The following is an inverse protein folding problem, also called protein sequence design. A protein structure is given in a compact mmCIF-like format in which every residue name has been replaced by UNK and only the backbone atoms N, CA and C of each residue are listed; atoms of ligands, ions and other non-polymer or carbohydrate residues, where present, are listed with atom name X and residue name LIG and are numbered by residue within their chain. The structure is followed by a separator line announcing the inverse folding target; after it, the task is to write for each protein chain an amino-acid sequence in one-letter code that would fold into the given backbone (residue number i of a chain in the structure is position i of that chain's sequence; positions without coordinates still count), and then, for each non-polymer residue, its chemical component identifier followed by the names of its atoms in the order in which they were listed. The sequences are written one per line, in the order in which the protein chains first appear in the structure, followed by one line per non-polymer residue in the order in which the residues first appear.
data_IF_047580482201
#
_entry.id   IF_047580482201
#
_cell.length_a   1.000
_cell.length_b   1.000
_cell.length_c   1.000
_cell.angle_alpha   90.00
_cell.angle_beta   90.00
_cell.angle_gamma   90.00
#
_symmetry.space_group_name_H-M   'P 1'
#
loop_
_entity.id
_entity.type
_entity.pdbx_description
1 polymer ?
#
# COMPACT_ATOMS: atom_id res chain seq x y z
N UNK A 1 -15.65 12.69 15.31
CA UNK A 1 -14.56 12.64 16.45
C UNK A 1 -14.56 11.09 16.42
N UNK A 2 -13.65 10.03 16.35
CA UNK A 2 -13.20 8.60 16.97
C UNK A 2 -11.83 8.43 16.28
N UNK A 3 -11.02 8.81 17.68
CA UNK A 3 -10.26 7.96 17.42
C UNK A 3 -10.45 6.69 18.33
N UNK A 4 -10.00 5.29 17.45
CA UNK A 4 -9.56 4.26 17.85
C UNK A 4 -8.09 3.51 17.73
N UNK A 5 -7.04 4.06 18.93
CA UNK A 5 -5.43 3.31 18.72
C UNK A 5 -6.07 2.02 19.42
N UNK A 6 -5.27 1.27 19.06
CA UNK A 6 -4.82 -0.28 19.31
C UNK A 6 -3.71 -0.74 18.29
N UNK A 7 -2.40 -0.30 19.25
CA UNK A 7 -1.29 -1.59 19.17
C UNK A 7 -0.97 -2.61 18.50
N UNK A 8 -0.89 -2.67 17.33
CA UNK A 8 -0.17 -4.05 16.86
C UNK A 8 -0.88 -4.16 15.40
N UNK A 9 0.01 -3.97 14.60
CA UNK A 9 -0.48 -4.26 12.93
C UNK A 9 -1.54 -3.32 12.60
N UNK A 10 -2.38 -2.60 12.92
CA UNK A 10 -3.49 -1.99 12.92
C UNK A 10 -3.57 -1.30 11.59
N UNK A 11 -4.61 -1.43 10.68
CA UNK A 11 -4.69 -0.99 9.85
C UNK A 11 -5.85 -0.32 10.06
N UNK A 12 -5.61 1.39 9.75
CA UNK A 12 -6.27 2.85 9.79
C UNK A 12 -7.19 3.44 8.86
N UNK A 13 -8.13 3.55 8.91
CA UNK A 13 -9.30 4.19 8.16
C UNK A 13 -9.11 5.56 7.95
N UNK A 14 -8.71 6.62 7.16
CA UNK A 14 -9.20 8.20 7.14
C UNK A 14 -10.19 8.15 6.03
N UNK A 15 -11.05 9.19 6.36
CA UNK A 15 -12.20 9.61 5.44
C UNK A 15 -12.06 10.84 5.03
N UNK A 16 -11.92 11.21 4.06
CA UNK A 16 -11.88 12.48 3.63
C UNK A 16 -13.03 13.14 2.22
N UNK A 17 -14.34 13.36 2.39
CA UNK A 17 -14.69 13.57 1.09
C UNK A 17 -15.42 11.88 0.86
N UNK A 18 -15.47 12.11 -0.58
CA UNK A 18 -15.94 10.75 -1.58
C UNK A 18 -14.50 9.68 -1.47
N UNK A 19 -13.74 10.03 -0.91
CA UNK A 19 -12.38 9.36 -0.51
C UNK A 19 -12.10 8.91 0.23
N UNK A 20 -11.80 7.56 0.74
CA UNK A 20 -11.30 6.61 1.71
C UNK A 20 -9.96 6.00 1.57
N UNK A 21 -9.37 6.43 2.52
CA UNK A 21 -7.97 5.59 2.27
C UNK A 21 -7.80 4.78 3.57
N UNK A 22 -6.90 4.04 3.39
CA UNK A 22 -7.00 2.51 4.33
C UNK A 22 -5.03 3.01 4.46
N UNK A 23 -4.56 3.11 5.48
CA UNK A 23 -3.22 2.93 5.94
C UNK A 23 -2.54 1.30 6.59
N UNK A 24 -1.94 0.89 6.32
CA UNK A 24 -1.20 -0.11 6.79
C UNK A 24 0.37 -0.42 7.05
N UNK A 25 0.97 -0.35 8.09
CA UNK A 25 2.54 -0.62 8.10
C UNK A 25 2.56 -1.96 8.06
N UNK A 26 3.86 -2.67 7.55
CA UNK A 26 3.81 -3.82 7.55
C UNK A 26 5.25 -3.93 7.24
N UNK A 27 6.34 -5.10 7.65
CA UNK A 27 7.84 -5.20 8.13
C UNK A 27 8.29 -6.09 6.80
N UNK A 28 9.25 -5.46 6.49
CA UNK A 28 9.79 -5.80 5.03
C UNK A 28 10.09 -7.56 5.17
N UNK A 29 10.22 -8.40 6.58
CA UNK A 29 10.29 -9.64 6.63
C UNK A 29 8.87 -10.01 6.12
N UNK A 30 7.89 -9.53 6.35
CA UNK A 30 6.36 -9.95 5.83
C UNK A 30 6.15 -10.17 4.51
N UNK A 31 6.91 -8.85 3.53
CA UNK A 31 6.64 -8.86 2.47
C UNK A 31 7.47 -10.12 1.26
N UNK A 32 7.88 -11.05 2.09
CA UNK A 32 8.22 -12.18 1.56
C UNK A 32 7.24 -13.09 0.97
N UNK A 33 6.32 -13.03 1.16
CA UNK A 33 4.66 -13.48 0.65
C UNK A 33 3.53 -12.27 0.40
N UNK A 34 3.06 -13.09 -0.18
CA UNK A 34 1.73 -11.88 -0.77
C UNK A 34 1.04 -11.40 0.06
N UNK A 35 1.21 -10.21 1.26
CA UNK A 35 -0.02 -10.01 1.72
C UNK A 35 -1.15 -8.94 1.35
N UNK A 36 -2.33 -9.31 1.96
CA UNK A 36 -3.63 -8.63 0.92
C UNK A 36 -4.16 -7.37 2.31
N UNK A 37 -4.20 -6.08 1.62
CA UNK A 37 -4.66 -4.68 2.43
C UNK A 37 -6.22 -4.62 2.04
N UNK A 38 -6.89 -4.80 2.88
CA UNK A 38 -8.27 -4.64 2.66
C UNK A 38 -8.62 -2.98 2.22
N UNK A 39 -9.28 -2.81 1.05
CA UNK A 39 -9.71 -1.50 0.64
C UNK A 39 -11.21 -1.61 -0.16
N UNK A 40 -12.12 -2.14 0.91
CA UNK A 40 -13.60 -2.48 0.16
C UNK A 40 -13.98 -1.06 -0.09
N UNK A 41 -14.14 0.06 -1.07
CA UNK A 41 -14.82 1.40 -1.44
C UNK A 41 -14.58 1.87 -2.66
N UNK A 42 -15.31 2.76 -3.36
CA UNK A 42 -14.95 3.23 -4.70
C UNK A 42 -14.65 2.39 -5.99
N UNK A 43 -14.91 3.59 -7.10
CA UNK A 43 -14.87 2.51 -8.13
C UNK A 43 -13.44 2.39 -8.63
N UNK A 44 -12.29 3.17 -8.48
CA UNK A 44 -11.07 3.70 -8.18
C UNK A 44 -10.25 3.50 -7.29
N UNK A 45 -8.77 3.54 -7.68
CA UNK A 45 -8.21 3.34 -6.73
C UNK A 45 -6.64 3.22 -6.72
N UNK A 46 -5.74 4.00 -5.71
CA UNK A 46 -4.60 4.56 -5.74
C UNK A 46 -3.19 3.93 -4.71
N UNK A 47 -2.57 3.73 -4.29
CA UNK A 47 -1.34 3.37 -3.42
C UNK A 47 0.11 3.92 -3.53
N UNK A 48 0.22 5.03 -2.38
CA UNK A 48 0.98 5.35 -2.05
C UNK A 48 2.19 4.19 -1.06
N UNK A 49 2.97 4.25 -1.12
CA UNK A 49 4.59 3.44 -0.19
C UNK A 49 5.30 4.62 0.08
N UNK A 50 5.53 4.40 1.43
CA UNK A 50 6.48 4.89 2.12
C UNK A 50 7.23 4.13 3.02
N UNK A 51 8.44 4.15 2.17
CA UNK A 51 9.89 3.19 3.09
C UNK A 51 9.82 3.79 4.59
N UNK A 52 10.19 2.97 5.37
CA UNK A 52 10.36 3.46 6.82
C UNK A 52 12.07 2.81 7.33
N UNK A 53 12.49 3.47 8.36
CA UNK A 53 13.62 2.30 9.40
C UNK A 53 13.51 3.28 10.64
N UNK A 54 13.21 2.03 11.60
CA UNK A 54 12.89 2.26 13.04
C UNK A 54 11.10 3.99 13.03
N UNK A 55 10.23 3.62 11.90
CA UNK A 55 9.25 4.34 11.61
C UNK A 55 9.71 5.35 11.38
N UNK A 56 10.82 5.82 10.91
CA UNK A 56 11.04 6.71 10.30
C UNK A 56 10.87 7.11 8.66
N UNK A 57 10.54 8.11 7.93
CA UNK A 57 10.37 7.78 6.31
C UNK A 57 11.49 7.46 5.81
N UNK A 58 12.63 7.25 4.44
CA UNK A 58 13.67 7.59 4.70
C UNK A 58 13.46 6.53 2.89
N UNK A 59 14.76 7.09 2.36
CA UNK A 59 15.13 6.43 0.62
C UNK A 59 15.46 4.83 1.04
N UNK A 60 14.68 4.36 0.44
CA UNK A 60 15.34 2.98 0.06
C UNK A 60 15.42 2.20 -1.19
N UNK A 61 15.54 0.97 -1.62
CA UNK A 61 16.17 0.53 -3.03
C UNK A 61 15.22 -0.37 -2.79
N UNK A 62 14.88 -1.34 -3.89
CA UNK A 62 14.41 -2.23 -4.18
C UNK A 62 13.17 -1.97 -4.63
N UNK A 63 11.92 -3.40 -4.86
CA UNK A 63 11.47 -3.41 -5.68
C UNK A 63 9.63 -3.60 -5.24
N UNK A 64 8.76 -3.15 -5.20
CA UNK A 64 7.30 -3.74 -4.23
C UNK A 64 6.47 -4.07 -5.83
N UNK A 65 5.72 -5.26 -5.95
CA UNK A 65 4.48 -5.51 -6.85
C UNK A 65 2.97 -5.32 -5.90
N UNK A 66 2.49 -4.75 -5.96
CA UNK A 66 1.20 -4.16 -6.21
C UNK A 66 0.05 -4.66 -6.70
N UNK A 67 -1.01 -5.82 -6.39
CA UNK A 67 -2.55 -6.20 -7.20
C UNK A 67 -3.61 -5.68 -6.61
N UNK A 68 -4.27 -5.70 -7.30
CA UNK A 68 -5.76 -5.44 -6.79
C UNK A 68 -6.43 -6.96 -7.43
N UNK A 69 -7.21 -6.99 -6.55
CA UNK A 69 -8.09 -8.51 -6.92
C UNK A 69 -9.65 -7.88 -7.47
N UNK A 70 -9.73 -7.21 -8.59
CA UNK A 70 -11.10 -6.87 -8.73
C UNK A 70 -12.30 -7.75 -8.93
N UNK A 71 -14.17 -7.69 -8.45
CA UNK A 71 -14.63 -8.29 -8.57
C UNK A 71 -15.36 -8.38 -9.70
N UNK A 72 -14.84 -10.38 -10.48
CA UNK A 72 -15.15 -10.85 -11.68
C UNK A 72 -13.68 -10.49 -12.63
N UNK A 73 -12.15 -10.09 -12.34
CA UNK A 73 -11.28 -10.06 -13.42
C UNK A 73 -10.31 -10.69 -12.28
N UNK A 74 -9.55 -11.74 -13.03
CA UNK A 74 -8.26 -12.05 -11.34
C UNK A 74 -7.29 -11.61 -11.50
N UNK A 75 -6.77 -10.48 -12.42
CA UNK A 75 -6.01 -9.36 -12.09
C UNK A 75 -5.99 -8.25 -12.84
N UNK A 76 -5.42 -7.11 -12.59
CA UNK A 76 -4.87 -6.26 -13.31
C UNK A 76 -5.35 -4.85 -12.33
N UNK A 77 -4.31 -4.93 -11.85
CA UNK A 77 -3.48 -3.13 -11.94
C UNK A 77 -2.58 -3.26 -12.93
N UNK A 78 -2.44 -2.48 -13.54
CA UNK A 78 -1.93 -2.45 -14.96
C UNK A 78 -0.75 -1.66 -14.25
N UNK A 79 0.87 -2.28 -14.31
CA UNK A 79 2.12 -1.88 -14.57
C UNK A 79 1.81 -1.86 -12.26
N UNK A 80 1.83 -2.39 -11.70
CA UNK A 80 1.89 -2.95 -9.81
C UNK A 80 3.26 -2.57 -9.53
N UNK A 81 4.09 -2.60 -10.48
CA UNK A 81 5.84 -2.22 -9.75
C UNK A 81 5.70 -1.18 -9.69
N UNK A 82 6.29 -0.66 -7.96
CA UNK A 82 6.54 0.03 -7.71
C UNK A 82 8.56 -0.11 -7.24
N UNK A 83 8.80 0.84 -7.41
CA UNK A 83 10.42 1.14 -7.65
C UNK A 83 10.21 1.84 -6.25
N UNK A 84 10.83 1.66 -4.70
CA UNK A 84 11.26 2.08 -3.87
C UNK A 84 11.84 3.47 -3.61
N UNK A 85 13.27 3.43 -4.39
CA UNK A 85 14.28 4.88 -5.14
C UNK A 85 13.22 5.85 -5.15
N UNK A 86 11.86 5.96 -5.47
CA UNK A 86 11.01 7.24 -6.46
C UNK A 86 10.20 7.50 -5.54
N UNK A 87 9.60 6.18 -4.10
CA UNK A 87 9.14 6.79 -2.78
C UNK A 87 9.33 7.81 -2.08
N UNK A 88 10.76 8.25 -1.93
CA UNK A 88 11.31 9.26 -1.49
C UNK A 88 12.28 10.70 -1.84
N UNK A 89 11.34 11.86 -1.71
CA UNK A 89 10.68 12.14 -0.81
C UNK A 89 8.69 11.77 -1.37
N UNK A 90 8.12 11.54 -0.19
CA UNK A 90 6.89 10.62 -0.89
C UNK A 90 5.40 11.69 -1.81
N UNK A 91 6.41 11.34 -2.76
CA UNK A 91 5.27 12.02 -4.66
C UNK A 91 5.22 10.67 -5.24
N UNK A 92 6.07 9.82 -5.08
CA UNK A 92 5.31 8.57 -5.80
C UNK A 92 4.09 8.06 -5.37
N UNK A 93 2.96 8.20 -6.78
CA UNK A 93 1.73 7.56 -7.15
C UNK A 93 1.36 6.89 -7.98
N UNK A 94 1.86 5.97 -7.67
CA UNK A 94 1.51 4.40 -8.70
C UNK A 94 1.85 3.29 -7.50
N UNK A 95 0.92 2.11 -7.72
CA UNK A 95 -0.15 1.87 -8.66
C UNK A 95 -1.56 2.61 -8.57
N UNK A 96 -1.98 2.83 -9.41
CA UNK A 96 -3.77 3.07 -9.73
C UNK A 96 -4.51 1.57 -10.33
N UNK A 97 -5.52 2.10 -10.50
CA UNK A 97 -6.53 0.85 -11.03
C UNK A 97 -7.83 1.41 -11.33
N UNK A 98 -8.43 0.87 -12.50
CA UNK A 98 -9.91 1.20 -12.04
C UNK A 98 -10.71 -0.25 -11.81
N UNK A 99 -11.98 -0.01 -10.94
CA UNK A 99 -13.21 -1.41 -10.99
C UNK A 99 -12.93 -1.56 -9.21
N UNK A 100 -13.65 -2.39 -8.99
CA UNK A 100 -14.10 -2.20 -7.66
C UNK A 100 -13.42 -3.80 -6.96
N UNK A 101 -12.74 -3.13 -6.30
CA UNK A 101 -11.54 -4.02 -5.71
C UNK A 101 -11.66 -4.20 -4.28
N UNK A 102 -12.23 -5.39 -2.93
CA UNK A 102 -12.37 -5.19 -1.94
C UNK A 102 -10.33 -5.47 -1.11
N UNK A 103 -9.93 -5.97 -2.28
CA UNK A 103 -8.50 -6.10 -0.90
C UNK A 103 -7.27 -5.83 -2.76
N UNK A 104 -5.88 -5.10 -1.65
CA UNK A 104 -4.85 -5.42 -2.38
C UNK A 104 -4.12 -5.60 -1.73
N UNK A 105 -3.21 -6.97 -3.04
CA UNK A 105 -2.35 -8.09 -2.79
C UNK A 105 -0.37 -7.33 -2.62
N UNK A 106 0.18 -7.28 -1.81
CA UNK A 106 1.87 -6.57 -1.64
C UNK A 106 2.49 -7.74 -1.62
N UNK A 107 3.69 -7.46 -2.48
CA UNK A 107 4.48 -8.41 -2.36
C UNK A 107 5.77 -7.58 -3.17
N UNK A 108 6.90 -7.86 -2.27
CA UNK A 108 8.69 -7.97 -2.56
C UNK A 108 9.02 -8.69 -3.95
N UNK A 109 9.61 -7.38 -4.40
CA UNK A 109 10.17 -7.57 -6.11
C UNK A 109 11.48 -8.48 -6.40
N UNK A 110 11.52 -8.73 -4.44
CA UNK A 110 13.20 -8.92 -4.63
C UNK A 110 13.71 -8.30 -3.25
N UNK A 111 14.90 -7.93 -2.69
CA UNK A 111 15.38 -7.61 -1.19
C UNK A 111 15.33 -6.53 -1.41
N UNK A 112 15.39 -5.48 -0.15
CA UNK A 112 14.98 -4.22 -0.12
C UNK A 112 15.62 -3.90 0.96
N UNK A 113 16.16 -2.67 0.42
CA UNK A 113 17.53 -2.17 1.23
C UNK A 113 17.05 -0.81 1.88
N UNK A 114 17.74 -0.50 3.01
CA UNK A 114 17.85 0.92 3.56
C UNK A 114 16.15 1.20 4.36
N UNK A 115 15.31 0.37 4.62
CA UNK A 115 14.03 0.48 5.43
C UNK A 115 13.94 -1.42 6.38
N UNK A 116 13.35 -0.75 6.97
CA UNK A 116 12.50 -2.53 7.71
C UNK A 116 10.97 -2.18 8.11
N UNK A 117 10.54 -1.76 7.37
CA UNK A 117 9.08 -1.21 6.90
C UNK A 117 8.42 -0.69 5.84
N UNK A 118 7.55 -0.91 5.54
CA UNK A 118 6.76 -0.11 4.54
C UNK A 118 5.62 -0.04 4.70
N UNK A 119 5.12 1.88 4.96
CA UNK A 119 3.85 1.56 5.19
C UNK A 119 3.11 2.24 3.74
N UNK A 120 1.58 1.23 3.39
CA UNK A 120 0.91 1.14 2.32
C UNK A 120 -0.28 2.17 2.35
N UNK A 121 -0.55 3.36 1.91
CA UNK A 121 -1.63 4.17 1.95
C UNK A 121 -2.45 3.62 0.40
N UNK A 122 -3.55 2.80 0.90
CA UNK A 122 -4.41 2.30 -0.14
C UNK A 122 -5.95 3.92 -0.26
N UNK A 123 -6.00 5.01 -1.57
CA UNK A 123 -7.01 5.62 -1.63
C UNK A 123 -7.77 5.04 -2.71
N UNK A 124 -9.01 5.03 -2.20
CA UNK A 124 -10.44 4.50 -2.85
C UNK A 124 -11.12 5.79 -3.49
N UNK A 125 -12.09 6.37 -4.50
CA UNK A 125 -12.62 7.41 -4.85
C UNK A 125 -13.17 6.61 -5.80
#
# INVERSE_FOLDING_TARGET
MNLVNSSNGQSRVVSHGLSKAFETTIPITELTEKKYIFCQHGSNGRVFLVPKLNGVPVAATGGVVVTARLGGVDEAIPSGEVDLAQCFPAAYEKPRWGGLASHVGVIAAGEITGADEITFIVERY
#
